data_IF_573523013531
#
_entry.id   IF_573523013531
#
_cell.length_a   1.000
_cell.length_b   1.000
_cell.length_c   1.000
_cell.angle_alpha   90.00
_cell.angle_beta   90.00
_cell.angle_gamma   90.00
#
_symmetry.space_group_name_H-M   'P 1'
#
loop_
_entity.id
_entity.type
_entity.pdbx_description
1 polymer ?
#
# COMPACT_ATOMS: atom_id res chain seq x y z
N UNK A 1 9.13 -4.10 -14.59
CA UNK A 1 8.99 -3.57 -13.28
C UNK A 1 10.02 -3.65 -12.62
N UNK A 2 11.23 -2.94 -11.18
CA UNK A 2 11.67 -3.44 -10.25
C UNK A 2 10.29 -4.31 -9.29
N UNK A 3 11.14 -5.50 -9.04
CA UNK A 3 10.30 -6.29 -7.87
C UNK A 3 10.14 -5.64 -6.83
N UNK A 4 11.25 -4.93 -6.68
CA UNK A 4 11.72 -4.39 -5.24
C UNK A 4 11.80 -3.10 -5.14
N UNK A 5 11.96 -2.20 -4.14
CA UNK A 5 12.61 -0.81 -4.07
C UNK A 5 13.98 -1.06 -3.11
N UNK A 6 14.99 -0.18 -3.86
CA UNK A 6 16.70 -0.53 -2.71
C UNK A 6 16.44 0.87 -2.30
N UNK A 7 17.14 1.10 -1.22
CA UNK A 7 17.53 2.50 -0.43
C UNK A 7 17.36 3.62 -1.18
N UNK A 8 18.51 3.69 -2.32
CA UNK A 8 18.86 4.36 -3.57
C UNK A 8 17.73 5.09 -4.86
N UNK A 9 16.84 3.79 -4.60
CA UNK A 9 15.55 4.77 -6.06
C UNK A 9 14.85 5.41 -5.42
N UNK A 10 14.63 5.87 -6.63
CA UNK A 10 13.08 7.15 -5.75
C UNK A 10 11.86 6.61 -5.14
N UNK A 11 11.45 7.36 -4.37
CA UNK A 11 10.31 7.31 -2.98
C UNK A 11 9.72 9.01 -2.99
N UNK A 12 8.54 8.55 -3.19
CA UNK A 12 7.99 9.87 -2.89
C UNK A 12 7.51 10.62 -1.74
N UNK A 13 7.82 11.70 -1.69
CA UNK A 13 8.09 12.43 -0.32
C UNK A 13 6.51 12.66 0.46
N UNK A 14 5.56 12.39 -0.34
CA UNK A 14 4.29 12.86 0.17
C UNK A 14 3.19 11.36 -0.57
N UNK A 15 2.80 10.31 0.62
CA UNK A 15 2.14 9.38 0.44
C UNK A 15 0.60 9.46 0.44
N UNK A 16 0.57 10.80 1.12
CA UNK A 16 -0.88 11.58 1.06
C UNK A 16 -1.53 11.72 -0.43
N UNK A 17 -0.80 11.88 -1.31
CA UNK A 17 -0.92 12.56 -2.70
C UNK A 17 -0.99 11.15 -3.68
N UNK A 18 -1.15 9.73 -3.24
CA UNK A 18 -0.58 9.09 -3.52
C UNK A 18 -2.10 8.13 -3.48
N UNK A 19 -2.61 7.06 -4.56
CA UNK A 19 -4.22 6.51 -4.33
C UNK A 19 -3.45 5.09 -3.53
N UNK A 20 -4.48 4.57 -2.72
CA UNK A 20 -4.15 3.56 -2.26
C UNK A 20 -3.66 2.16 -2.50
N UNK A 21 -4.25 1.60 -3.81
CA UNK A 21 -3.24 0.98 -4.90
C UNK A 21 -2.34 0.98 -4.60
N UNK A 22 -1.54 2.54 -5.23
CA UNK A 22 0.22 2.55 -5.57
C UNK A 22 1.00 2.63 -3.85
N UNK A 23 -0.16 2.78 -2.65
CA UNK A 23 0.59 2.85 -1.61
C UNK A 23 0.77 1.53 -1.71
N UNK A 24 -0.03 0.37 -1.39
CA UNK A 24 0.22 -0.60 -1.27
C UNK A 24 1.30 -1.46 -2.31
N UNK A 25 1.22 -0.67 -3.17
CA UNK A 25 2.26 -1.90 -4.18
C UNK A 25 3.70 -0.93 -3.84
N UNK A 26 3.94 -0.24 -3.46
CA UNK A 26 5.24 0.42 -2.58
C UNK A 26 5.43 -0.63 -1.56
N UNK A 27 4.24 -0.64 -0.68
CA UNK A 27 4.74 -1.50 1.03
C UNK A 27 5.14 -2.68 0.30
N UNK A 28 3.96 -3.24 -0.93
CA UNK A 28 4.94 -4.91 -0.94
C UNK A 28 6.15 -4.44 -1.54
N UNK A 29 6.79 -3.65 -2.26
CA UNK A 29 7.85 -3.59 -2.99
C UNK A 29 9.29 -3.53 -1.73
N UNK A 30 8.77 -2.90 -0.73
CA UNK A 30 9.70 -2.59 0.04
C UNK A 30 9.36 -3.39 1.18
N UNK A 31 8.73 -4.44 1.63
CA UNK A 31 8.46 -5.93 2.15
C UNK A 31 9.62 -7.04 1.45
N UNK A 32 9.49 -7.15 0.12
CA UNK A 32 10.53 -7.55 -0.63
C UNK A 32 11.94 -6.69 -0.32
N UNK A 33 12.00 -5.75 -0.39
CA UNK A 33 13.15 -5.34 0.43
C UNK A 33 14.25 -5.22 1.20
N UNK A 34 13.39 -5.68 2.46
CA UNK A 34 13.51 -6.10 3.66
C UNK A 34 13.94 -7.45 4.23
N UNK A 35 13.12 -8.09 3.33
CA UNK A 35 13.56 -9.94 3.16
C UNK A 35 14.30 -10.22 2.70
N UNK A 36 15.35 -9.18 1.33
CA UNK A 36 16.30 -9.73 0.11
C UNK A 36 17.47 -8.57 1.71
N UNK A 37 17.58 -7.28 2.12
CA UNK A 37 18.49 -6.91 3.11
C UNK A 37 19.03 -8.01 4.15
N UNK A 38 17.52 -8.15 5.23
CA UNK A 38 17.36 -9.27 6.08
C UNK A 38 18.52 -10.79 5.46
N UNK A 39 18.19 -11.41 4.50
CA UNK A 39 18.37 -12.52 4.16
C UNK A 39 20.27 -12.08 3.35
N UNK A 40 20.40 -11.31 2.95
CA UNK A 40 21.58 -10.74 2.04
C UNK A 40 22.77 -10.41 3.06
N UNK A 41 22.33 -9.18 4.10
CA UNK A 41 23.17 -8.17 4.49
C UNK A 41 23.21 -8.58 5.87
N UNK A 42 22.24 -9.46 6.42
CA UNK A 42 21.68 -9.44 7.88
C UNK A 42 20.89 -8.47 8.62
N UNK A 43 21.02 -7.37 8.52
CA UNK A 43 20.00 -6.11 8.70
C UNK A 43 19.36 -5.44 7.79
N UNK A 44 18.30 -5.20 7.73
CA UNK A 44 17.75 -3.93 7.29
C UNK A 44 18.55 -2.57 6.75
N UNK A 45 18.90 -1.79 5.75
CA UNK A 45 18.93 -0.39 5.66
C UNK A 45 18.14 0.49 6.75
N UNK A 46 18.79 1.25 7.14
CA UNK A 46 17.74 2.28 7.93
C UNK A 46 16.89 2.94 7.35
N UNK A 47 17.53 2.98 6.04
CA UNK A 47 15.94 4.10 4.82
C UNK A 47 15.10 3.41 4.43
N UNK A 48 15.30 2.03 4.31
CA UNK A 48 14.19 0.68 4.47
C UNK A 48 13.37 0.87 5.25
N UNK A 49 13.72 0.38 6.25
CA UNK A 49 12.95 0.62 7.65
C UNK A 49 12.37 2.19 7.98
N UNK A 50 12.55 2.91 7.41
CA UNK A 50 12.03 4.47 7.84
C UNK A 50 11.16 4.57 6.77
N UNK A 51 11.17 3.98 5.44
CA UNK A 51 10.21 4.12 4.42
C UNK A 51 8.95 3.13 4.91
N UNK A 52 9.55 2.07 5.00
CA UNK A 52 8.04 0.93 6.08
C UNK A 52 7.31 1.55 6.78
N UNK A 53 7.54 2.38 7.41
CA UNK A 53 7.31 2.72 9.34
C UNK A 53 6.55 3.47 8.27
N UNK A 54 6.89 4.60 7.57
CA UNK A 54 6.07 5.81 6.47
C UNK A 54 4.88 4.60 5.88
N UNK A 55 5.19 4.16 5.07
CA UNK A 55 3.96 3.39 4.39
C UNK A 55 2.68 2.46 5.45
N UNK A 56 3.31 1.76 6.56
CA UNK A 56 2.50 1.29 7.48
C UNK A 56 2.09 2.52 8.22
N UNK A 57 2.19 3.61 8.64
CA UNK A 57 1.45 4.49 9.48
C UNK A 57 0.59 4.92 8.64
N UNK A 58 0.81 5.09 6.88
CA UNK A 58 0.09 5.81 6.03
C UNK A 58 -1.30 4.67 5.75
N UNK A 59 -1.15 3.44 5.77
CA UNK A 59 -2.05 2.27 5.80
C UNK A 59 -2.77 2.59 6.48
N UNK A 60 -2.05 2.54 8.24
CA UNK A 60 -2.94 2.05 9.18
C UNK A 60 -4.04 3.74 9.34
N UNK A 61 -3.60 4.71 8.87
CA UNK A 61 -4.04 5.92 8.58
C UNK A 61 -5.94 5.43 7.84
N UNK A 62 -5.46 5.57 6.72
CA UNK A 62 -6.16 4.94 6.00
C UNK A 62 -7.47 3.87 6.53
N UNK A 63 -7.12 2.77 6.86
CA UNK A 63 -7.63 1.67 7.42
C UNK A 63 -8.70 2.15 8.64
N UNK A 64 -8.85 3.16 9.63
CA UNK A 64 -8.85 4.19 10.42
C UNK A 64 -9.95 5.43 10.00
N UNK A 65 -9.79 5.66 8.86
CA UNK A 65 -10.56 6.20 7.85
C UNK A 65 -12.24 5.49 7.67
N UNK A 66 -13.27 6.21 7.98
CA UNK A 66 -14.78 5.43 7.54
C UNK A 66 -15.24 5.09 6.69
N UNK A 67 -14.49 6.17 5.34
CA UNK A 67 -15.29 6.45 4.03
C UNK A 67 -14.09 5.95 2.78
N UNK A 68 -13.22 4.57 2.98
CA UNK A 68 -13.13 3.85 2.17
C UNK A 68 -14.21 2.45 1.73
N UNK A 69 -15.37 2.76 1.81
CA UNK A 69 -16.07 1.40 1.04
C UNK A 69 -16.35 2.45 -0.32
N UNK A 70 -15.71 1.40 -1.34
CA UNK A 70 -16.02 1.48 -2.52
C UNK A 70 -17.92 1.56 -2.32
N UNK A 71 -18.41 2.10 -2.58
CA UNK A 71 -19.97 2.02 -3.05
C UNK A 71 -19.89 0.94 -4.21
N UNK A 72 -19.99 0.13 -4.17
CA UNK A 72 -20.71 -0.46 -4.82
C UNK A 72 -22.15 -0.21 -5.46
N UNK A 73 -22.03 -0.11 -6.79
CA UNK A 73 -23.76 0.84 -7.07
C UNK A 73 -24.57 -0.55 -7.33
N UNK A 74 -25.23 -0.17 -5.93
CA UNK A 74 -26.91 -1.05 -5.54
C UNK A 74 -27.48 -1.82 -6.89
N UNK A 75 -27.22 -2.80 -7.31
CA UNK A 75 -27.55 -3.28 -8.46
C UNK A 75 -29.34 -3.43 -8.01
N UNK A 76 -29.84 -2.63 -8.47
CA UNK A 76 -31.38 -2.70 -8.15
C UNK A 76 -31.72 -3.63 -9.23
N UNK A 77 -32.46 -4.57 -8.31
CA UNK A 77 -33.22 -5.74 -8.71
C UNK A 77 -34.55 -5.16 -9.21
N UNK A 78 -35.15 -5.41 -10.13
CA UNK A 78 -36.06 -4.66 -10.94
C UNK A 78 -37.58 -6.28 -10.48
N UNK A 79 -38.18 -5.14 -9.29
CA UNK A 79 -39.12 -6.08 -9.11
C UNK A 79 -40.00 -6.76 -10.11
N UNK A 80 -40.22 -7.46 -10.73
CA UNK A 80 -40.74 -8.30 -11.79
C UNK A 80 -42.11 -8.72 -10.88
N UNK A 81 -43.00 -7.46 -10.76
CA UNK A 81 -44.42 -8.16 -10.63
C UNK A 81 -45.04 -8.97 -11.76
N UNK A 82 -45.28 -10.11 -11.66
CA UNK A 82 -45.93 -10.33 -13.12
C UNK A 82 -47.55 -11.67 -12.13
N UNK A 83 -48.65 -11.21 -12.68
CA UNK A 83 -50.11 -11.39 -11.91
C UNK A 83 -50.27 -13.20 -11.70
#
# INVERSE_FOLDING_TARGET
MRSRLTPSDDFPEDLTALELPEVEVLNSKIHRELDYEYAHDGEATTETEIRHEELTEELDRRDQQPDSTPVRPDVVEPVLRSS
#
